data_IF_884437602747
#
_entry.id   IF_884437602747
#
_cell.length_a   1.000
_cell.length_b   1.000
_cell.length_c   1.000
_cell.angle_alpha   90.00
_cell.angle_beta   90.00
_cell.angle_gamma   90.00
#
_symmetry.space_group_name_H-M   'P 1'
#
loop_
_entity.id
_entity.type
_entity.pdbx_description
1 polymer ?
#
# COMPACT_ATOMS: atom_id res chain seq x y z
N UNK A 1 5.71 -20.69 11.58
CA UNK A 1 5.62 -21.79 12.58
C UNK A 1 4.31 -22.59 12.38
N UNK A 2 4.56 -23.60 12.14
CA UNK A 2 2.58 -24.38 12.16
C UNK A 2 2.10 -25.40 13.55
N UNK A 3 2.99 -24.52 14.44
CA UNK A 3 2.55 -25.26 15.80
C UNK A 3 2.15 -26.62 16.26
N UNK A 4 3.22 -27.83 15.28
CA UNK A 4 3.31 -29.00 15.46
C UNK A 4 4.42 -29.36 16.02
N UNK A 5 4.95 -30.93 16.72
CA UNK A 5 5.75 -30.64 17.19
C UNK A 5 6.02 -32.44 16.48
N UNK A 6 7.75 -32.77 16.30
CA UNK A 6 7.64 -33.94 15.40
C UNK A 6 9.23 -34.45 16.21
N UNK A 7 9.21 -35.59 16.28
CA UNK A 7 10.66 -36.33 16.62
C UNK A 7 11.55 -36.01 15.40
N UNK A 8 12.80 -34.98 16.33
CA UNK A 8 13.88 -34.79 15.26
C UNK A 8 14.33 -35.79 14.35
N UNK A 9 14.08 -37.26 14.40
CA UNK A 9 14.98 -38.26 13.85
C UNK A 9 13.50 -38.91 13.08
N UNK A 10 12.39 -38.60 13.18
CA UNK A 10 11.52 -39.07 12.16
C UNK A 10 11.52 -37.96 11.12
N UNK A 11 12.09 -36.76 11.31
CA UNK A 11 11.72 -36.13 9.99
C UNK A 11 12.84 -35.75 9.07
N UNK A 12 12.31 -35.53 7.87
CA UNK A 12 13.56 -35.29 6.59
C UNK A 12 13.58 -33.89 6.80
N UNK A 13 14.83 -33.35 6.26
CA UNK A 13 15.11 -31.63 6.48
C UNK A 13 14.58 -31.82 4.99
N UNK A 14 15.72 -32.46 4.05
CA UNK A 14 15.57 -32.46 2.39
C UNK A 14 13.75 -32.31 1.67
N UNK A 15 13.19 -33.08 2.25
CA UNK A 15 11.83 -33.46 1.73
C UNK A 15 10.81 -32.41 2.59
N UNK A 16 10.95 -31.82 3.50
CA UNK A 16 10.01 -30.97 4.88
C UNK A 16 9.16 -31.85 5.00
N UNK A 17 9.46 -32.91 5.49
CA UNK A 17 7.81 -34.23 5.85
C UNK A 17 8.25 -35.40 6.83
N UNK A 18 7.62 -35.58 7.41
CA UNK A 18 7.76 -36.87 8.03
C UNK A 18 7.99 -37.95 7.39
N UNK A 19 8.82 -38.73 7.59
CA UNK A 19 9.90 -40.10 7.43
C UNK A 19 8.74 -40.83 7.71
N UNK A 20 8.23 -42.22 6.97
CA UNK A 20 7.44 -43.29 7.31
C UNK A 20 5.92 -42.91 6.32
N UNK A 21 5.57 -43.95 6.81
CA UNK A 21 4.11 -44.39 5.98
C UNK A 21 2.96 -44.59 7.13
N UNK A 22 3.30 -44.24 8.51
CA UNK A 22 2.23 -44.38 9.35
C UNK A 22 0.97 -43.65 9.57
N UNK A 23 0.06 -43.29 9.81
CA UNK A 23 -1.11 -42.39 10.15
C UNK A 23 -0.53 -41.62 10.63
N UNK A 24 0.39 -41.31 11.71
CA UNK A 24 0.71 -40.45 12.20
C UNK A 24 1.81 -39.72 10.97
N UNK A 25 2.51 -40.02 10.69
CA UNK A 25 3.62 -39.40 9.20
C UNK A 25 2.15 -39.16 7.91
N UNK A 26 1.39 -39.86 7.83
CA UNK A 26 0.34 -39.01 6.65
C UNK A 26 -0.51 -38.15 6.85
N UNK A 27 -1.17 -38.49 8.02
CA UNK A 27 -1.77 -37.26 8.99
C UNK A 27 -1.17 -35.49 8.44
N UNK A 28 0.03 -35.82 9.55
CA UNK A 28 0.75 -34.50 9.18
C UNK A 28 1.43 -34.25 8.30
N UNK A 29 2.20 -35.01 6.85
CA UNK A 29 2.21 -34.73 5.63
C UNK A 29 0.93 -33.93 4.81
N UNK A 30 0.00 -34.57 5.08
CA UNK A 30 -1.21 -34.19 4.51
C UNK A 30 -1.23 -32.56 4.86
N UNK A 31 -1.22 -32.58 5.99
CA UNK A 31 -1.44 -31.38 6.73
C UNK A 31 -0.48 -30.20 5.94
N UNK A 32 0.97 -30.43 5.63
CA UNK A 32 1.75 -29.81 5.49
C UNK A 32 1.59 -29.53 3.79
N UNK A 33 0.83 -30.22 3.21
CA UNK A 33 0.41 -30.14 2.08
C UNK A 33 -0.04 -29.20 1.60
N UNK A 34 -1.25 -28.87 2.30
CA UNK A 34 -2.57 -28.23 2.40
C UNK A 34 -1.88 -26.87 2.72
N UNK A 35 -1.26 -26.53 3.70
CA UNK A 35 -0.54 -25.20 4.51
C UNK A 35 0.29 -24.73 3.16
N UNK A 36 1.15 -25.66 2.28
CA UNK A 36 1.98 -25.18 1.10
C UNK A 36 1.09 -25.24 0.16
N UNK A 37 -0.08 -25.32 -0.38
CA UNK A 37 -0.68 -25.54 -1.46
C UNK A 37 -1.99 -23.81 -0.81
N UNK A 38 -2.35 -23.64 0.15
CA UNK A 38 -2.75 -22.43 0.47
C UNK A 38 -2.03 -21.80 0.17
N UNK A 39 -1.09 -21.52 0.79
CA UNK A 39 0.13 -20.39 0.62
C UNK A 39 1.09 -19.97 -1.08
N UNK A 40 0.83 -21.19 -1.74
CA UNK A 40 1.15 -20.90 -3.10
C UNK A 40 0.27 -20.61 -4.01
N UNK A 41 -1.41 -20.73 -3.82
CA UNK A 41 -2.70 -20.34 -3.83
C UNK A 41 -2.52 -18.66 -3.95
N UNK A 42 -2.21 -18.24 -2.54
CA UNK A 42 -2.40 -16.72 -1.92
C UNK A 42 -1.23 -16.37 -3.17
N UNK A 43 0.33 -16.49 -2.90
CA UNK A 43 1.24 -16.01 -3.69
C UNK A 43 0.69 -16.07 -5.57
N UNK A 44 0.08 -16.82 -5.97
CA UNK A 44 -0.04 -16.90 -7.05
C UNK A 44 -1.08 -15.67 -7.39
N UNK A 45 -2.14 -15.63 -6.69
CA UNK A 45 -3.47 -14.87 -6.63
C UNK A 45 -2.37 -13.51 -6.57
N UNK A 46 -1.67 -12.80 -5.55
CA UNK A 46 -0.92 -12.00 -5.80
C UNK A 46 -0.13 -11.45 -6.57
N UNK A 47 0.76 -12.60 -7.45
CA UNK A 47 1.42 -12.61 -8.95
C UNK A 47 0.68 -12.24 -10.08
N UNK A 48 -0.59 -12.77 -9.88
CA UNK A 48 -1.75 -12.64 -11.20
C UNK A 48 -2.43 -10.89 -11.06
N UNK A 49 -2.64 -10.70 -9.49
CA UNK A 49 -3.28 -9.20 -9.81
C UNK A 49 -1.88 -7.80 -9.72
N UNK A 50 -1.01 -8.42 -10.41
CA UNK A 50 0.28 -7.72 -10.20
C UNK A 50 0.52 -6.61 -9.33
N UNK A 51 0.90 -6.84 -8.34
CA UNK A 51 0.63 -5.77 -7.16
C UNK A 51 1.82 -6.39 -6.50
N UNK A 52 2.51 -4.93 -5.78
CA UNK A 52 4.18 -5.65 -5.22
C UNK A 52 3.75 -6.30 -3.73
N UNK A 53 4.49 -7.45 -3.22
CA UNK A 53 3.97 -7.92 -2.32
C UNK A 53 5.59 -8.59 -1.42
N UNK A 54 5.38 -8.83 -0.31
CA UNK A 54 6.66 -9.02 0.51
C UNK A 54 6.04 -10.70 0.88
N UNK A 55 6.99 -11.19 1.44
CA UNK A 55 6.61 -13.11 2.21
C UNK A 55 5.71 -12.47 3.80
N UNK A 56 6.14 -11.43 4.10
CA UNK A 56 5.43 -10.60 5.45
C UNK A 56 3.59 -10.55 4.60
N UNK A 57 3.38 -9.88 4.26
CA UNK A 57 2.08 -10.34 3.25
C UNK A 57 1.85 -11.56 3.00
N UNK A 58 1.52 -12.31 2.28
CA UNK A 58 1.75 -13.71 1.66
C UNK A 58 1.57 -14.89 3.20
N UNK A 59 2.20 -14.69 4.51
CA UNK A 59 2.19 -14.68 5.65
C UNK A 59 1.24 -14.43 6.45
N UNK A 60 0.46 -13.14 6.07
CA UNK A 60 -0.44 -11.86 7.02
C UNK A 60 -1.45 -12.46 5.71
N UNK A 61 -1.93 -12.87 4.71
CA UNK A 61 -2.80 -13.77 4.16
C UNK A 61 -3.33 -14.49 4.41
N UNK A 62 -1.97 -15.47 4.85
CA UNK A 62 -2.44 -16.75 4.98
C UNK A 62 -2.89 -16.93 6.63
N UNK A 63 -2.42 -16.03 7.30
CA UNK A 63 -2.97 -16.41 8.65
C UNK A 63 -4.82 -15.78 8.90
N UNK A 64 -5.14 -15.02 7.94
CA UNK A 64 -6.28 -14.31 8.06
C UNK A 64 -5.91 -13.20 8.36
N UNK A 65 -5.19 -12.52 8.66
CA UNK A 65 -4.40 -10.90 8.98
C UNK A 65 -4.28 -10.03 8.20
N UNK A 66 -4.57 -10.94 6.69
CA UNK A 66 -4.21 -10.21 5.80
C UNK A 66 -5.33 -8.90 5.30
N UNK A 67 -5.27 -7.55 5.51
CA UNK A 67 -5.42 -6.73 5.12
C UNK A 67 -5.29 -6.57 3.43
N UNK A 68 -5.90 -6.46 2.94
CA UNK A 68 -5.48 -6.33 2.01
C UNK A 68 -4.78 -5.07 1.72
N UNK A 69 -3.94 -4.93 0.79
CA UNK A 69 -2.58 -4.07 0.51
C UNK A 69 -3.86 -2.94 0.09
N UNK A 70 -3.88 -2.20 0.87
CA UNK A 70 -4.68 -0.53 0.39
C UNK A 70 -3.68 0.36 -0.65
N UNK A 71 -4.19 0.40 -1.60
CA UNK A 71 -3.69 0.67 -2.80
C UNK A 71 -3.82 2.39 -2.46
N UNK A 72 -2.68 3.25 -3.02
CA UNK A 72 -2.44 4.85 -2.59
C UNK A 72 -4.14 5.24 -3.44
N UNK A 73 -3.55 4.98 -4.82
CA UNK A 73 -5.01 5.92 -5.71
C UNK A 73 -6.74 5.32 -5.33
N UNK A 74 -6.35 3.62 -5.05
CA UNK A 74 -7.56 4.01 -4.49
C UNK A 74 -8.37 4.41 -3.40
N UNK A 75 -7.54 4.51 -2.66
CA UNK A 75 -7.48 5.21 -1.28
C UNK A 75 -7.85 6.96 -1.81
N UNK A 76 -7.21 7.60 -2.53
CA UNK A 76 -7.73 8.59 -3.19
C UNK A 76 -9.07 8.33 -3.61
N UNK A 77 -9.53 7.41 -4.82
CA UNK A 77 -10.72 7.70 -5.61
C UNK A 77 -11.86 6.84 -4.40
N UNK A 78 -11.53 6.21 -3.19
CA UNK A 78 -12.51 6.65 -2.30
C UNK A 78 -12.94 7.52 -1.19
N UNK A 79 -11.54 8.49 -1.36
CA UNK A 79 -12.05 9.85 -0.33
C UNK A 79 -12.83 10.82 -1.67
N UNK A 80 -12.22 11.09 -2.92
CA UNK A 80 -12.81 11.80 -3.72
C UNK A 80 -14.48 11.91 -4.06
N UNK A 81 -14.98 10.02 -4.40
CA UNK A 81 -16.16 9.49 -4.41
C UNK A 81 -16.72 10.18 -3.05
N UNK A 82 -16.21 10.20 -1.88
CA UNK A 82 -17.11 10.43 -0.51
C UNK A 82 -17.17 12.22 -0.82
N UNK A 83 -16.04 12.89 -1.01
CA UNK A 83 -16.34 14.39 -1.29
C UNK A 83 -17.34 14.83 -2.04
N UNK A 84 -17.14 14.24 -3.43
CA UNK A 84 -18.16 14.28 -4.49
C UNK A 84 -19.34 14.15 -3.74
N UNK A 85 -20.05 13.23 -3.19
CA UNK A 85 -21.72 13.57 -2.35
C UNK A 85 -22.11 14.19 -1.71
N UNK A 86 -20.67 15.01 -1.12
CA UNK A 86 -21.04 15.86 0.29
C UNK A 86 -20.70 17.66 -0.58
N UNK A 87 -20.57 18.11 -2.08
CA UNK A 87 -20.76 18.67 -3.29
C UNK A 87 -22.06 19.66 -2.32
N UNK A 88 -21.95 20.78 -2.15
CA UNK A 88 -22.79 21.82 -1.91
C UNK A 88 -23.56 21.70 -0.69
N UNK A 89 -22.66 20.52 0.20
CA UNK A 89 -23.19 20.05 1.74
C UNK A 89 -22.11 21.03 2.67
N UNK A 90 -20.77 20.22 2.35
CA UNK A 90 -19.69 20.37 3.15
C UNK A 90 -18.77 21.33 2.25
N UNK A 91 -18.52 20.74 1.24
CA UNK A 91 -17.37 21.22 -0.04
C UNK A 91 -17.68 21.93 -0.87
N UNK A 92 -17.06 22.91 -1.12
CA UNK A 92 -17.12 23.58 -2.13
C UNK A 92 -16.49 22.35 -3.91
N UNK A 93 -17.25 22.90 -5.15
CA UNK A 93 -17.23 21.86 -6.11
C UNK A 93 -15.62 22.76 -6.99
N UNK A 94 -15.01 23.62 -6.58
CA UNK A 94 -13.38 23.80 -6.50
C UNK A 94 -12.60 22.57 -5.85
N UNK A 95 -12.90 22.26 -4.57
CA UNK A 95 -12.24 21.60 -3.73
C UNK A 95 -11.88 20.33 -3.91
N UNK A 96 -13.50 19.73 -4.90
CA UNK A 96 -13.32 18.61 -5.38
C UNK A 96 -12.76 18.40 -6.41
N UNK A 97 -13.22 19.32 -7.50
CA UNK A 97 -11.58 19.51 -8.74
C UNK A 97 -10.80 19.20 -8.36
N UNK A 98 -9.87 19.77 -7.22
CA UNK A 98 -8.31 20.43 -6.41
C UNK A 98 -7.85 18.71 -5.99
N UNK A 99 -8.91 18.00 -5.29
CA UNK A 99 -8.63 16.84 -4.85
C UNK A 99 -8.17 15.45 -6.21
N UNK A 100 -9.49 15.97 -7.22
CA UNK A 100 -9.05 15.02 -8.61
C UNK A 100 -7.73 15.30 -9.62
N UNK A 101 -6.98 16.97 -9.83
CA UNK A 101 -6.49 17.42 -9.93
C UNK A 101 -4.69 16.45 -9.39
N UNK A 102 -4.98 16.66 -7.58
CA UNK A 102 -4.18 16.10 -6.86
C UNK A 102 -4.08 14.28 -7.58
N UNK A 103 -4.82 13.76 -7.59
CA UNK A 103 -4.64 12.24 -7.78
C UNK A 103 -4.29 11.76 -8.92
N UNK A 104 -4.87 13.07 -10.28
CA UNK A 104 -4.06 12.54 -11.06
C UNK A 104 -2.88 12.92 -11.62
N UNK A 105 -2.16 13.86 -10.68
CA UNK A 105 -0.60 13.91 -10.48
C UNK A 105 -0.15 13.17 -9.81
N UNK A 106 -0.49 12.68 -8.90
CA UNK A 106 0.10 11.59 -8.05
C UNK A 106 -0.10 10.23 -9.44
N UNK A 107 -0.93 9.87 -9.69
CA UNK A 107 -1.04 8.85 -11.01
C UNK A 107 0.32 9.02 -11.74
N UNK A 108 0.09 10.06 -12.32
CA UNK A 108 1.33 10.68 -13.46
C UNK A 108 2.92 10.19 -12.64
N UNK A 109 2.70 10.82 -11.43
CA UNK A 109 4.48 10.87 -10.74
C UNK A 109 4.62 9.02 -10.71
N UNK A 110 3.83 8.05 -10.39
CA UNK A 110 4.06 6.55 -9.67
C UNK A 110 4.18 6.23 -11.19
N UNK A 111 3.44 6.31 -12.08
CA UNK A 111 3.99 5.90 -13.67
C UNK A 111 5.24 6.37 -14.00
N UNK A 112 5.69 7.38 -13.72
CA UNK A 112 6.79 7.68 -14.14
C UNK A 112 7.78 7.85 -13.68
N UNK A 113 7.66 7.04 -12.38
CA UNK A 113 9.08 6.85 -11.54
C UNK A 113 9.27 5.61 -11.36
N UNK A 114 7.86 4.66 -11.46
CA UNK A 114 8.31 3.50 -11.20
C UNK A 114 7.35 2.46 -12.21
N UNK A 115 6.58 3.07 -13.30
CA UNK A 115 6.35 2.36 -14.58
C UNK A 115 4.88 2.02 -14.23
N UNK A 116 4.47 1.99 -12.96
CA UNK A 116 3.60 1.21 -12.29
C UNK A 116 1.92 1.81 -11.60
N UNK A 117 0.81 1.25 -12.34
CA UNK A 117 -0.29 2.08 -12.58
C UNK A 117 -1.01 2.55 -11.28
N UNK A 118 -0.07 1.67 -10.06
CA UNK A 118 -0.88 2.45 -8.11
C UNK A 118 0.44 2.04 -7.58
N UNK A 119 0.52 2.13 -5.89
CA UNK A 119 1.60 1.55 -5.44
C UNK A 119 0.82 1.37 -3.93
N UNK A 120 1.23 0.47 -3.02
CA UNK A 120 0.47 0.03 -1.64
C UNK A 120 0.95 1.57 -0.81
N UNK A 121 -0.26 2.07 -0.19
CA UNK A 121 0.14 3.22 0.40
C UNK A 121 1.05 3.01 1.63
N UNK A 122 1.59 1.92 2.10
CA UNK A 122 2.86 1.37 3.10
C UNK A 122 4.16 2.23 1.96
N UNK A 123 4.03 1.63 0.84
CA UNK A 123 5.62 2.05 -0.01
C UNK A 123 5.54 3.63 -0.27
N UNK A 124 4.69 4.63 0.36
CA UNK A 124 5.09 6.12 0.94
C UNK A 124 5.77 6.62 1.43
N UNK A 125 7.11 7.31 1.52
CA UNK A 125 7.66 7.11 1.99
C UNK A 125 8.38 8.80 2.25
N UNK A 126 9.49 9.52 2.69
CA UNK A 126 9.72 11.03 2.33
C UNK A 126 10.07 10.79 1.29
N UNK A 127 10.62 10.34 0.91
CA UNK A 127 11.74 9.63 -0.59
C UNK A 127 10.21 10.14 -1.44
N UNK A 128 9.44 9.35 -1.33
CA UNK A 128 8.36 9.51 -2.42
C UNK A 128 7.38 10.61 -2.39
N UNK A 129 7.49 11.50 -1.46
CA UNK A 129 6.51 12.93 -0.84
C UNK A 129 7.97 13.75 -1.43
N UNK A 130 9.14 13.93 -1.18
CA UNK A 130 9.78 14.97 -1.85
C UNK A 130 10.18 15.03 -3.50
N UNK A 131 10.35 13.54 -4.01
CA UNK A 131 10.36 13.25 -5.34
C UNK A 131 9.22 13.57 -6.29
N UNK A 132 7.68 13.56 -5.18
CA UNK A 132 6.79 14.12 -5.88
C UNK A 132 6.31 15.66 -5.96
N UNK A 133 6.79 16.81 -4.75
CA UNK A 133 7.17 17.59 -4.69
C UNK A 133 8.21 18.37 -6.02
N UNK A 134 9.24 17.38 -6.34
CA UNK A 134 10.49 17.61 -7.02
C UNK A 134 9.47 17.80 -8.52
N UNK A 135 8.75 16.69 -9.20
CA UNK A 135 7.98 16.21 -9.91
C UNK A 135 7.19 17.25 -10.38
N UNK A 136 6.09 17.36 -9.13
CA UNK A 136 5.27 18.92 -9.43
C UNK A 136 5.83 20.21 -9.73
N UNK A 137 7.08 20.53 -9.36
CA UNK A 137 7.65 21.89 -10.03
C UNK A 137 8.51 21.57 -11.02
N UNK A 138 8.92 20.72 -11.85
CA UNK A 138 9.66 20.23 -12.64
C UNK A 138 9.05 19.91 -13.82
N UNK A 139 8.19 18.81 -14.02
CA UNK A 139 7.46 18.59 -15.00
C UNK A 139 5.78 19.07 -15.28
N UNK A 140 5.25 19.10 -13.83
CA UNK A 140 3.72 20.05 -14.04
C UNK A 140 3.84 21.21 -14.22
N UNK A 141 5.63 22.24 -14.08
CA UNK A 141 5.95 23.45 -14.00
C UNK A 141 4.95 24.34 -13.30
N UNK A 142 4.36 23.64 -11.78
CA UNK A 142 3.48 24.07 -11.00
C UNK A 142 4.49 25.30 -9.94
N UNK A 143 4.46 26.63 -9.96
CA UNK A 143 4.84 27.48 -8.86
C UNK A 143 4.88 26.69 -7.46
N UNK A 144 5.62 27.48 -6.52
CA UNK A 144 5.79 26.73 -5.36
C UNK A 144 4.93 26.71 -4.29
N UNK A 145 3.93 27.33 -4.32
CA UNK A 145 2.77 27.66 -3.13
C UNK A 145 1.32 26.59 -3.94
N UNK A 146 1.32 26.13 -5.58
CA UNK A 146 0.44 25.36 -5.91
C UNK A 146 0.83 23.98 -6.24
N UNK A 147 2.31 23.85 -5.68
CA UNK A 147 3.08 22.18 -5.40
C UNK A 147 2.59 21.98 -3.97
N UNK A 148 2.72 23.15 -3.40
CA UNK A 148 2.65 22.71 -1.82
C UNK A 148 1.07 22.51 -1.18
N UNK A 149 -0.12 23.41 -2.34
CA UNK A 149 -1.48 22.94 -2.21
C UNK A 149 -1.52 21.41 -2.33
N UNK A 150 -1.33 21.27 -3.75
CA UNK A 150 -1.30 19.55 -3.70
C UNK A 150 -0.62 18.31 -3.30
N UNK A 151 0.58 18.80 -2.22
CA UNK A 151 1.34 18.42 -1.18
C UNK A 151 -0.03 18.22 -0.37
N UNK A 152 -0.27 19.32 0.40
CA UNK A 152 -1.56 19.43 1.15
C UNK A 152 -2.53 18.12 1.80
N UNK A 153 -3.04 18.41 -0.07
CA UNK A 153 -4.06 17.76 -0.68
C UNK A 153 -3.54 16.02 -0.42
N UNK A 154 -2.41 15.46 -0.99
CA UNK A 154 -2.13 14.57 -0.54
C UNK A 154 -1.64 14.12 0.92
N UNK A 155 -1.22 14.86 1.67
CA UNK A 155 -0.95 14.65 3.16
C UNK A 155 -2.08 14.02 3.42
N UNK A 156 -3.01 14.67 3.38
CA UNK A 156 -4.91 14.42 4.10
C UNK A 156 -5.11 12.70 3.66
N UNK A 157 -4.54 12.57 2.20
CA UNK A 157 -4.97 11.15 2.10
C UNK A 157 -4.14 9.93 2.90
N UNK A 158 -3.01 10.67 3.33
CA UNK A 158 -1.52 9.49 3.71
C UNK A 158 -2.48 10.04 5.59
N UNK A 159 -2.70 10.64 6.10
CA UNK A 159 -3.23 10.84 7.01
C UNK A 159 -4.60 9.48 7.23
N UNK A 160 -5.32 9.89 6.71
CA UNK A 160 -6.40 9.00 6.85
C UNK A 160 -6.03 7.45 6.74
N UNK A 161 -5.07 7.14 5.77
CA UNK A 161 -4.36 5.30 5.57
C UNK A 161 -3.34 5.88 7.55
N UNK A 162 -3.15 6.49 8.07
CA UNK A 162 -2.04 6.48 9.26
C UNK A 162 -3.72 6.42 10.05
N UNK A 163 -4.55 7.03 10.23
CA UNK A 163 -5.60 6.88 11.34
C UNK A 163 -6.25 5.35 11.13
N UNK A 164 -6.72 4.84 10.32
CA UNK A 164 -6.51 3.77 9.88
C UNK A 164 -5.78 2.36 9.62
N UNK A 165 -4.94 2.86 9.90
CA UNK A 165 -3.51 1.51 10.87
C UNK A 165 -3.26 0.94 9.40
N UNK A 166 -3.80 1.12 8.43
CA UNK A 166 -2.97 0.52 6.86
C UNK A 166 -1.25 1.02 6.73
N UNK A 167 -0.91 2.29 7.14
CA UNK A 167 0.61 2.57 7.68
C UNK A 167 0.59 2.98 9.15
N UNK A 168 2.49 2.41 9.95
CA UNK A 168 2.38 2.60 10.97
C UNK A 168 2.84 3.68 11.27
N UNK A 169 3.54 4.62 10.80
CA UNK A 169 4.35 5.95 10.78
C UNK A 169 3.54 7.06 9.70
N UNK A 170 3.78 8.28 10.36
CA UNK A 170 3.18 9.13 9.02
C UNK A 170 4.26 9.78 8.61
N UNK A 171 4.74 9.48 7.17
CA UNK A 171 5.59 9.40 6.08
C UNK A 171 5.73 11.46 6.12
N UNK A 172 5.08 12.20 6.31
CA UNK A 172 5.34 13.39 6.56
C UNK A 172 5.39 14.03 7.87
N UNK A 173 5.92 13.24 8.91
CA UNK A 173 6.22 13.44 10.55
C UNK A 173 7.32 14.80 9.88
N UNK A 174 8.74 14.49 9.29
CA UNK A 174 9.46 15.15 9.12
C UNK A 174 9.59 16.18 7.81
N UNK A 175 8.46 16.19 7.35
CA UNK A 175 7.71 16.86 6.09
C UNK A 175 7.61 18.17 6.15
N UNK A 176 8.23 19.24 6.30
CA UNK A 176 8.14 20.77 6.39
C UNK A 176 7.64 21.37 5.33
N UNK A 177 5.94 22.29 5.60
CA UNK A 177 5.30 22.86 4.83
C UNK A 177 5.50 24.19 4.83
N UNK A 178 6.27 25.25 3.77
CA UNK A 178 6.55 26.55 4.19
C UNK A 178 6.13 27.17 2.37
N UNK A 179 4.77 27.74 2.91
CA UNK A 179 4.34 28.65 1.60
C UNK A 179 5.05 29.76 1.87
N UNK A 180 5.78 30.23 0.52
CA UNK A 180 6.17 31.97 0.75
C UNK A 180 5.14 32.73 0.12
N UNK A 181 5.40 33.93 0.46
CA UNK A 181 5.01 35.31 0.44
C UNK A 181 4.39 35.27 -0.97
N UNK A 182 3.19 35.99 -0.93
CA UNK A 182 3.34 36.65 -2.66
C UNK A 182 2.67 38.01 -1.78
N UNK A 183 3.38 38.88 -2.40
CA UNK A 183 2.67 40.42 -2.46
C UNK A 183 2.11 40.35 -3.89
N UNK A 184 0.65 40.79 -3.34
CA UNK A 184 -0.12 41.40 -4.75
C UNK A 184 0.07 42.89 -4.81
N UNK A 185 0.86 43.12 -5.73
CA UNK A 185 0.82 44.14 -6.28
C UNK A 185 -0.83 44.71 -6.86
#
# INVERSE_FOLDING_TARGET
SVSRKVDPQKWSARMGKMKGTNFEANELNQYLDTVRSRINRIHRQLVEDNKPFTSSDVKNLYLGKGEKLKMLLELFDEHNQQMKKLIDIEFALGTYKRYNTTRNHVAEFIKTESGKSDIPVRDVDLKFIKGFEFFLKTVKKCNHNSALKYINNFKKIIRMAVAHEWINKDPFFNYKVQFKTVERE
#
